data_IF_328679261679
#
_entry.id   IF_328679261679
#
_cell.length_a   1.000
_cell.length_b   1.000
_cell.length_c   1.000
_cell.angle_alpha   90.00
_cell.angle_beta   90.00
_cell.angle_gamma   90.00
#
_symmetry.space_group_name_H-M   'P 1'
#
loop_
_entity.id
_entity.type
_entity.pdbx_description
1 polymer ?
#
# COMPACT_ATOMS: atom_id res chain seq x y z
N UNK A 1 12.06 -14.19 5.99
CA UNK A 1 10.94 -13.45 5.87
C UNK A 1 11.20 -12.26 5.19
N UNK A 2 10.98 -11.60 4.55
CA UNK A 2 10.64 -10.82 3.11
C UNK A 2 9.85 -9.52 3.24
N UNK A 3 9.61 -8.24 3.31
CA UNK A 3 9.41 -7.16 3.16
C UNK A 3 8.94 -6.82 1.67
N UNK A 4 7.44 -6.68 1.58
CA UNK A 4 6.94 -6.52 0.44
C UNK A 4 6.15 -5.18 0.39
N UNK A 5 6.57 -4.11 -0.70
CA UNK A 5 5.49 -3.02 -0.68
C UNK A 5 5.03 -2.78 -1.86
N UNK A 6 3.79 -2.79 -2.26
CA UNK A 6 3.23 -1.91 -3.52
C UNK A 6 2.84 -0.89 -3.04
N UNK A 7 2.48 0.17 -4.32
CA UNK A 7 1.75 1.75 -4.35
C UNK A 7 1.39 2.26 -5.08
N UNK A 8 0.43 3.02 -5.28
CA UNK A 8 0.40 3.63 -6.22
C UNK A 8 -0.09 5.04 -5.88
N UNK A 9 0.95 6.29 -6.38
CA UNK A 9 0.96 7.65 -5.99
C UNK A 9 0.66 8.43 -6.81
N UNK A 10 0.57 9.85 -6.77
CA UNK A 10 0.87 10.78 -7.64
C UNK A 10 1.96 10.81 -8.69
N UNK A 11 2.54 10.36 -8.39
CA UNK A 11 4.16 10.23 -9.71
C UNK A 11 3.40 9.94 -10.90
N UNK A 12 3.13 8.41 -10.70
CA UNK A 12 2.70 7.95 -11.66
C UNK A 12 1.27 7.41 -12.22
N UNK A 13 0.38 8.16 -11.27
CA UNK A 13 -1.23 7.91 -11.47
C UNK A 13 -1.64 9.16 -11.64
N UNK A 14 -2.67 9.36 -12.16
CA UNK A 14 -3.94 10.46 -12.49
C UNK A 14 -5.03 10.51 -11.51
N UNK A 15 -5.16 11.81 -10.73
CA UNK A 15 -6.37 11.76 -9.96
C UNK A 15 -7.11 10.43 -9.89
N UNK A 16 -7.76 10.30 -11.05
CA UNK A 16 -9.24 9.34 -11.54
C UNK A 16 -8.90 8.06 -11.06
N UNK A 17 -7.20 7.74 -11.23
CA UNK A 17 -6.62 6.24 -10.74
C UNK A 17 -6.79 6.11 -9.28
N UNK A 18 -6.33 6.92 -8.71
CA UNK A 18 -5.85 6.97 -7.09
C UNK A 18 -7.04 7.10 -6.44
N UNK A 19 -8.35 7.56 -7.07
CA UNK A 19 -9.19 7.78 -5.99
C UNK A 19 -9.96 6.41 -5.90
N UNK A 20 -9.69 5.68 -7.10
CA UNK A 20 -10.34 4.36 -7.62
C UNK A 20 -9.83 3.37 -6.41
N UNK A 21 -8.76 3.67 -5.58
CA UNK A 21 -7.81 3.12 -4.46
C UNK A 21 -7.64 3.42 -3.38
N UNK A 22 -8.65 4.45 -3.19
CA UNK A 22 -8.71 4.92 -1.94
C UNK A 22 -9.26 4.21 -0.70
N UNK A 23 -8.52 3.99 0.36
CA UNK A 23 -10.01 3.56 1.38
C UNK A 23 -10.01 4.44 2.66
N UNK A 24 -11.51 4.75 2.54
CA UNK A 24 -12.34 5.19 3.73
C UNK A 24 -11.54 5.13 5.13
N UNK A 25 -11.31 5.43 5.69
CA UNK A 25 -11.34 5.09 7.48
C UNK A 25 -11.77 4.09 7.80
N UNK A 26 -13.27 4.09 8.00
CA UNK A 26 -14.02 3.06 8.42
C UNK A 26 -14.16 1.95 7.77
N UNK A 27 -13.34 1.52 6.46
CA UNK A 27 -13.06 0.37 6.10
C UNK A 27 -12.01 0.29 6.10
N UNK A 28 -11.06 0.65 6.91
CA UNK A 28 -9.45 0.29 6.78
C UNK A 28 -9.48 -0.84 7.58
N UNK A 29 -9.33 -1.04 8.80
CA UNK A 29 -9.26 -2.09 9.65
C UNK A 29 -10.14 -3.33 9.21
N UNK A 30 -11.23 -3.48 8.20
CA UNK A 30 -11.90 -4.25 7.49
C UNK A 30 -11.08 -4.82 6.52
N UNK A 31 -10.70 -3.85 5.96
CA UNK A 31 -9.61 -4.18 4.40
C UNK A 31 -8.12 -4.75 4.90
N UNK A 32 -7.48 -4.35 5.78
CA UNK A 32 -5.96 -5.17 6.80
C UNK A 32 -7.21 -6.38 7.07
N UNK A 33 -7.61 -6.85 7.68
CA UNK A 33 -8.08 -8.17 7.99
C UNK A 33 -8.18 -9.25 6.91
N UNK A 34 -8.90 -8.49 5.68
CA UNK A 34 -9.38 -9.18 4.64
C UNK A 34 -7.97 -9.83 3.76
N UNK A 35 -7.13 -8.73 3.60
CA UNK A 35 -5.96 -9.02 3.23
C UNK A 35 -5.24 -9.48 3.80
N UNK A 36 -5.05 -9.87 4.80
CA UNK A 36 -4.21 -10.71 5.76
C UNK A 36 -4.75 -12.40 5.56
N UNK A 37 -6.49 -12.06 6.15
CA UNK A 37 -6.90 -13.17 5.39
C UNK A 37 -6.85 -14.25 4.15
N UNK A 38 -6.82 -13.01 3.23
CA UNK A 38 -6.94 -13.54 1.74
C UNK A 38 -5.55 -13.96 1.25
N UNK A 39 -4.41 -13.10 1.92
CA UNK A 39 -3.22 -14.04 1.45
C UNK A 39 -2.76 -14.61 2.09
N UNK A 40 -2.96 -15.36 3.22
CA UNK A 40 -2.77 -16.46 4.60
C UNK A 40 -1.36 -15.39 4.98
N UNK A 41 -1.12 -14.45 5.45
CA UNK A 41 -0.03 -13.96 5.92
C UNK A 41 -0.09 -13.36 7.15
N UNK A 42 0.91 -13.01 8.00
CA UNK A 42 0.87 -12.79 9.21
C UNK A 42 1.09 -11.32 9.71
N UNK A 43 1.68 -10.63 9.06
CA UNK A 43 1.60 -9.26 8.76
C UNK A 43 1.25 -7.69 7.89
N UNK A 44 0.76 -7.10 8.00
CA UNK A 44 0.54 -6.46 6.88
C UNK A 44 0.23 -4.99 7.46
N UNK A 45 0.63 -3.91 6.58
CA UNK A 45 -0.28 -2.47 6.57
C UNK A 45 -1.24 -1.86 5.39
N UNK A 46 -1.79 -0.78 6.00
CA UNK A 46 -2.33 -0.02 4.58
C UNK A 46 -2.01 1.11 5.08
N UNK A 47 -1.45 2.13 3.91
CA UNK A 47 -1.38 3.66 4.22
C UNK A 47 -2.04 4.14 2.67
N UNK A 48 -3.17 4.63 3.10
CA UNK A 48 -3.77 5.44 2.23
C UNK A 48 -4.32 6.97 2.65
N UNK A 49 -4.28 7.89 1.23
CA UNK A 49 -4.33 9.35 1.53
C UNK A 49 -4.73 10.04 0.20
N UNK A 50 -4.78 10.60 0.16
CA UNK A 50 -5.31 11.59 -1.07
C UNK A 50 -4.44 11.16 -2.08
N UNK A 51 -2.67 11.19 -1.89
CA UNK A 51 -1.77 10.97 -2.72
C UNK A 51 -1.11 10.00 -2.87
N UNK A 52 -1.45 9.16 -2.26
CA UNK A 52 -1.07 7.74 -1.81
C UNK A 52 -1.80 6.58 -1.51
N UNK A 53 -1.96 5.36 -2.64
CA UNK A 53 -2.28 4.32 -1.36
C UNK A 53 -0.90 3.23 -1.84
N UNK A 54 -0.55 2.76 -0.46
CA UNK A 54 0.82 1.59 -0.23
C UNK A 54 -0.05 0.45 0.66
N UNK A 55 0.55 -0.60 0.38
CA UNK A 55 -0.14 -1.68 1.15
C UNK A 55 1.54 -2.67 1.33
N UNK A 56 1.77 -2.94 2.35
CA UNK A 56 3.13 -3.29 3.15
C UNK A 56 3.08 -4.37 3.61
N UNK A 57 3.38 -5.78 2.95
CA UNK A 57 3.44 -7.32 3.93
C UNK A 57 4.50 -7.74 4.46
N UNK A 58 4.08 -8.68 5.20
CA UNK A 58 5.53 -9.26 5.58
C UNK A 58 5.15 -10.96 5.11
N UNK A 59 5.97 -11.58 4.53
CA UNK A 59 5.53 -12.72 4.17
C UNK A 59 7.17 -13.81 4.39
N UNK A 60 6.93 -15.12 4.25
CA UNK A 60 7.82 -16.30 4.45
C UNK A 60 8.71 -15.94 3.11
N UNK A 61 10.24 -16.41 2.88
CA UNK A 61 11.30 -16.56 1.44
C UNK A 61 10.35 -17.25 0.50
N UNK A 62 9.69 -18.27 0.96
CA UNK A 62 8.77 -19.01 -0.45
C UNK A 62 7.32 -18.75 -0.48
N UNK A 63 7.29 -17.78 -0.02
CA UNK A 63 5.71 -16.63 -1.01
C UNK A 63 6.03 -16.27 -1.90
N UNK A 64 6.31 -16.78 -3.39
CA UNK A 64 5.70 -16.06 -4.44
C UNK A 64 4.69 -15.42 -5.13
N UNK A 65 5.34 -14.89 -5.70
CA UNK A 65 4.35 -13.61 -6.65
C UNK A 65 3.71 -12.80 -5.71
N UNK A 66 4.25 -12.48 -5.26
CA UNK A 66 3.88 -11.52 -3.86
C UNK A 66 3.17 -10.32 -4.47
N UNK A 67 4.02 -9.47 -5.82
CA UNK A 67 3.45 -8.64 -6.25
C UNK A 67 1.63 -8.97 -6.80
N UNK A 68 1.71 -9.83 -7.65
CA UNK A 68 0.39 -10.33 -8.03
C UNK A 68 -0.67 -10.42 -7.03
N UNK A 69 -0.11 -11.45 -6.14
CA UNK A 69 -1.30 -11.49 -5.22
C UNK A 69 -1.89 -10.12 -4.35
N UNK A 70 -1.17 -9.61 -4.12
CA UNK A 70 -1.25 -8.36 -3.67
C UNK A 70 -2.24 -6.76 -4.67
N UNK A 71 -1.33 -6.71 -5.81
CA UNK A 71 -2.32 -6.15 -6.92
C UNK A 71 -3.73 -6.99 -7.12
N UNK A 72 -3.76 -7.86 -7.30
CA UNK A 72 -5.30 -8.67 -7.39
C UNK A 72 -6.02 -8.31 -6.33
N UNK A 73 -5.49 -8.04 -5.05
CA UNK A 73 -6.53 -8.08 -3.85
C UNK A 73 -6.80 -6.90 -4.21
N UNK A 74 -5.85 -6.19 -4.47
CA UNK A 74 -6.17 -4.84 -4.06
C UNK A 74 -7.17 -4.31 -5.36
N UNK A 75 -6.96 -4.63 -7.03
CA UNK A 75 -8.48 -4.56 -7.92
C UNK A 75 -9.24 -5.09 -7.45
N UNK A 76 -9.24 -6.49 -6.71
CA UNK A 76 -10.65 -7.29 -6.29
C UNK A 76 -11.52 -6.69 -5.06
N UNK A 77 -10.59 -5.72 -4.02
CA UNK A 77 -11.70 -5.33 -2.92
C UNK A 77 -11.48 -4.23 -3.67
N UNK A 78 -11.27 -3.35 -4.60
CA UNK A 78 -12.28 -2.42 -4.88
C UNK A 78 -13.14 -2.33 -6.38
N UNK A 79 -13.12 -3.50 -6.45
CA UNK A 79 -14.13 -3.83 -7.53
C UNK A 79 -13.67 -3.98 -9.06
N UNK A 80 -11.82 -3.39 -9.04
CA UNK A 80 -11.32 -2.83 -10.86
C UNK A 80 -11.13 -4.20 -11.69
N UNK A 81 -11.14 -4.06 -12.41
CA UNK A 81 -10.63 -4.80 -13.12
C UNK A 81 -8.77 -4.82 -13.06
N UNK A 82 -8.44 -6.25 -12.98
CA UNK A 82 -6.99 -5.94 -12.79
C UNK A 82 -6.22 -5.62 -13.15
N UNK A 83 -6.05 -5.15 -14.64
CA UNK A 83 -5.23 -4.52 -15.35
C UNK A 83 -5.47 -3.59 -15.42
N UNK A 84 -6.25 -2.57 -14.58
CA UNK A 84 -6.39 -1.17 -14.42
C UNK A 84 -4.97 -0.68 -13.82
N UNK A 85 -4.52 -1.48 -13.40
CA UNK A 85 -3.07 -0.28 -12.34
C UNK A 85 -1.87 -0.71 -12.93
N UNK A 86 -1.89 -1.91 -13.57
CA UNK A 86 -0.73 -2.52 -14.60
C UNK A 86 0.58 -1.12 -14.72
N UNK A 87 -0.07 0.20 -15.74
CA UNK A 87 1.15 0.97 -15.39
C UNK A 87 1.41 2.14 -14.34
N UNK A 88 0.54 1.76 -13.12
CA UNK A 88 0.62 2.80 -12.52
C UNK A 88 0.68 2.57 -11.32
N UNK A 89 1.00 1.14 -10.60
CA UNK A 89 2.01 0.65 -9.39
C UNK A 89 3.24 0.77 -9.72
N UNK A 90 3.83 0.29 -8.44
CA UNK A 90 5.13 0.72 -7.86
C UNK A 90 5.67 -0.58 -6.98
N UNK A 91 6.61 -1.39 -7.42
CA UNK A 91 6.56 -2.39 -5.96
C UNK A 91 8.34 -2.04 -5.71
N UNK A 92 8.43 -2.30 -3.99
CA UNK A 92 9.78 -2.56 -3.66
C UNK A 92 9.90 -3.68 -2.83
N UNK A 93 11.13 -4.38 -2.46
CA UNK A 93 11.30 -5.64 -1.22
C UNK A 93 12.58 -5.20 -0.70
N UNK A 94 12.35 -5.81 0.24
CA UNK A 94 13.19 -5.73 1.49
C UNK A 94 13.83 -4.74 1.51
N UNK A 95 15.27 -4.25 1.75
CA UNK A 95 15.54 -3.14 1.86
C UNK A 95 15.13 -1.76 1.20
N UNK A 96 14.57 -2.01 0.20
CA UNK A 96 14.04 -1.00 -0.61
C UNK A 96 12.76 -0.57 -0.22
N UNK A 97 11.88 -1.76 -0.19
CA UNK A 97 10.55 -1.13 0.83
C UNK A 97 10.87 -0.90 2.29
N UNK A 98 11.53 -1.46 2.97
CA UNK A 98 11.99 0.11 4.41
C UNK A 98 12.56 1.22 3.81
N UNK A 99 12.91 1.11 3.12
CA UNK A 99 13.90 2.79 2.70
C UNK A 99 12.99 3.49 2.27
N UNK A 100 11.65 3.23 1.79
CA UNK A 100 10.52 3.61 1.08
C UNK A 100 9.37 3.90 2.49
N UNK A 101 9.59 3.33 3.07
CA UNK A 101 8.70 3.60 3.99
C UNK A 101 8.88 4.60 5.02
N UNK A 102 10.42 4.34 5.24
CA UNK A 102 11.12 5.13 6.24
C UNK A 102 11.11 6.91 5.13
N UNK A 103 11.25 6.69 4.04
CA UNK A 103 11.02 8.46 3.24
C UNK A 103 9.29 8.61 3.67
N UNK A 104 8.73 7.95 3.42
CA UNK A 104 7.49 8.37 3.18
C UNK A 104 7.17 8.90 5.01
N UNK A 105 7.09 8.06 5.89
CA UNK A 105 6.72 8.38 7.11
C UNK A 105 7.46 9.67 7.67
N UNK A 106 8.93 9.97 7.23
CA UNK A 106 9.72 11.45 7.05
C UNK A 106 9.03 12.23 6.70
N UNK A 107 7.97 12.45 5.79
CA UNK A 107 7.01 13.25 4.90
C UNK A 107 8.53 13.71 3.29
N UNK A 108 9.34 13.04 3.44
CA UNK A 108 10.21 13.56 2.87
C UNK A 108 9.79 13.27 0.71
N UNK A 109 8.56 12.10 0.92
CA UNK A 109 7.89 12.07 -0.53
C UNK A 109 6.50 12.54 -0.14
N UNK A 110 6.40 13.51 0.53
CA UNK A 110 4.93 14.41 0.41
C UNK A 110 5.12 15.22 -0.87
N UNK A 111 3.80 15.62 -1.04
CA UNK A 111 3.57 16.54 -1.78
C UNK A 111 3.95 18.25 -0.99
N UNK A 112 3.67 18.53 -0.28
CA UNK A 112 4.30 18.93 0.86
C UNK A 112 5.11 18.63 1.42
N UNK A 113 6.51 19.01 1.10
CA UNK A 113 7.64 18.45 2.05
C UNK A 113 7.59 19.03 3.76
N UNK A 114 7.64 18.28 4.53
CA UNK A 114 7.68 18.22 6.09
C UNK A 114 6.38 18.17 7.13
N UNK A 115 5.07 17.98 5.84
CA UNK A 115 3.57 18.05 6.89
C UNK A 115 3.60 16.79 7.96
N UNK A 116 3.42 16.94 8.70
CA UNK A 116 3.58 15.60 9.45
C UNK A 116 2.14 14.54 9.38
N UNK A 117 1.53 14.70 8.29
CA UNK A 117 -0.02 13.77 7.78
C UNK A 117 0.36 12.14 8.11
N UNK A 118 1.30 11.79 7.58
CA UNK A 118 1.92 10.26 7.94
C UNK A 118 2.00 9.59 8.99
N UNK A 119 2.54 10.38 9.87
CA UNK A 119 3.18 9.96 11.33
C UNK A 119 1.83 10.09 12.51
N UNK A 120 0.67 10.60 12.39
CA UNK A 120 -0.10 10.25 13.05
C UNK A 120 -1.26 9.36 12.34
N UNK A 121 -0.98 8.86 11.10
CA UNK A 121 -1.69 7.72 10.82
C UNK A 121 -1.22 6.71 11.49
N UNK A 122 0.15 6.20 11.74
CA UNK A 122 0.97 5.32 11.90
C UNK A 122 0.89 4.99 13.51
N UNK A 123 0.96 6.26 14.31
CA UNK A 123 -0.12 5.95 15.59
C UNK A 123 -1.00 5.69 15.96
N UNK A 124 -2.17 5.90 14.56
CA UNK A 124 -3.61 5.18 14.86
C UNK A 124 -3.31 3.97 14.21
N UNK A 125 -2.53 3.02 13.99
CA UNK A 125 -2.96 1.93 13.29
C UNK A 125 -2.28 0.57 14.77
N UNK A 126 -1.78 1.05 15.67
CA UNK A 126 -1.23 0.08 17.39
C UNK A 126 -2.69 -0.17 18.33
#
# INVERSE_FOLDING_TARGET
>A
MTIYSLGVNHRSASLDIREKVIFAPKNMTKALKNLIKTLDISEAAILSTCNRTEIYIVTPDDFTNSNKKVLNWLTGYHQLISTSLDSYYYTYENEDAVRHLMRVASGLDSMILGEPQILGQLKSSY
#
